data_IF_401545217923
#
_entry.id   IF_401545217923
#
_cell.length_a   1.000
_cell.length_b   1.000
_cell.length_c   1.000
_cell.angle_alpha   90.00
_cell.angle_beta   90.00
_cell.angle_gamma   90.00
#
_symmetry.space_group_name_H-M   'P 1'
#
loop_
_entity.id
_entity.type
_entity.pdbx_description
1 polymer ?
#
# COMPACT_ATOMS: atom_id res chain seq x y z
N UNK A 1 -20.70 -9.94 -0.48
CA UNK A 1 -19.28 -9.28 0.18
C UNK A 1 -18.32 -10.38 -0.23
N UNK A 2 -17.10 -10.37 -0.80
CA UNK A 2 -16.40 -11.41 -0.65
C UNK A 2 -16.06 -12.07 0.33
N UNK A 3 -15.88 -13.50 0.07
CA UNK A 3 -15.33 -14.08 1.50
C UNK A 3 -14.17 -14.79 0.92
N UNK A 4 -13.13 -14.19 1.56
CA UNK A 4 -11.37 -14.27 1.87
C UNK A 4 -11.00 -15.37 2.51
N UNK A 5 -10.47 -17.07 2.24
CA UNK A 5 -10.07 -17.42 3.11
C UNK A 5 -8.18 -17.17 3.05
N UNK A 6 -7.99 -16.71 4.46
CA UNK A 6 -6.23 -15.98 4.35
C UNK A 6 -5.45 -17.55 4.33
N UNK A 7 -4.39 -17.84 3.74
CA UNK A 7 -3.51 -18.58 4.18
C UNK A 7 -2.61 -17.25 4.64
N UNK A 8 -1.78 -17.79 5.55
CA UNK A 8 -0.94 -16.47 5.92
C UNK A 8 0.45 -16.68 5.44
N UNK A 9 0.95 -15.26 4.65
CA UNK A 9 1.95 -15.29 4.21
C UNK A 9 1.85 -15.46 2.62
N UNK A 10 0.34 -15.59 1.57
CA UNK A 10 0.22 -15.93 0.39
C UNK A 10 -0.63 -15.09 -0.11
N UNK A 11 -0.98 -13.78 0.39
CA UNK A 11 -1.71 -12.49 0.07
C UNK A 11 -1.11 -12.26 -1.62
N UNK A 12 -1.77 -12.70 -2.65
CA UNK A 12 -1.95 -11.74 -3.67
C UNK A 12 -2.27 -10.48 -3.73
N UNK A 13 -1.41 -9.85 -4.62
CA UNK A 13 -1.42 -8.22 -5.16
C UNK A 13 -3.03 -8.36 -5.31
N UNK A 14 -3.77 -8.51 -6.15
CA UNK A 14 -5.25 -8.86 -6.38
C UNK A 14 -6.14 -8.72 -5.11
N UNK A 15 -5.74 -9.42 -4.24
CA UNK A 15 -6.49 -9.94 -3.14
C UNK A 15 -6.29 -8.64 -1.97
N UNK A 16 -4.70 -7.98 -2.01
CA UNK A 16 -4.43 -6.76 -1.01
C UNK A 16 -5.40 -5.19 -2.26
N UNK A 17 -5.44 -5.52 -3.22
CA UNK A 17 -5.72 -4.09 -4.34
C UNK A 17 -7.72 -4.65 -3.71
N UNK A 18 -8.15 -5.90 -3.65
CA UNK A 18 -9.60 -6.22 -3.56
C UNK A 18 -9.96 -5.75 -1.88
N UNK A 19 -8.75 -5.89 -1.12
CA UNK A 19 -9.27 -5.69 0.21
C UNK A 19 -9.36 -4.22 0.59
N UNK A 20 -8.23 -3.43 -0.56
CA UNK A 20 -8.25 -2.05 -0.33
C UNK A 20 -9.52 -1.38 -0.44
N UNK A 21 -10.13 -1.91 -2.16
CA UNK A 21 -11.35 -1.08 -2.45
C UNK A 21 -12.90 -1.46 -2.44
N UNK A 22 -12.73 -2.71 -1.52
CA UNK A 22 -13.98 -3.19 -1.17
C UNK A 22 -14.12 -4.00 0.14
N UNK A 23 -15.33 -4.23 1.15
CA UNK A 23 -15.24 -4.63 2.17
C UNK A 23 -15.36 -6.34 2.17
N UNK A 24 -14.37 -7.11 2.79
CA UNK A 24 -14.39 -8.29 2.94
C UNK A 24 -14.79 -9.31 4.32
N UNK A 25 -15.24 -10.44 4.10
CA UNK A 25 -15.31 -11.02 5.00
C UNK A 25 -13.85 -12.52 4.65
N UNK A 26 -13.56 -12.06 6.23
CA UNK A 26 -12.22 -12.95 5.93
C UNK A 26 -12.70 -14.47 7.24
N UNK A 27 -11.80 -15.32 6.86
CA UNK A 27 -11.75 -16.39 7.48
C UNK A 27 -10.03 -17.03 7.73
N UNK A 28 -9.74 -17.82 8.55
CA UNK A 28 -8.37 -17.92 8.85
C UNK A 28 -8.26 -19.32 8.16
N UNK A 29 -7.28 -19.84 7.62
CA UNK A 29 -7.39 -21.37 7.19
C UNK A 29 -6.82 -22.07 8.37
N UNK A 30 -7.65 -23.04 7.89
CA UNK A 30 -7.30 -24.34 8.94
C UNK A 30 -5.71 -24.51 9.58
N UNK A 31 -5.05 -24.71 8.10
CA UNK A 31 -3.26 -24.92 8.47
C UNK A 31 -2.99 -24.05 9.17
N UNK A 32 -3.28 -22.72 9.47
CA UNK A 32 -2.45 -21.84 10.42
C UNK A 32 -2.46 -22.01 12.01
N UNK A 33 -3.60 -22.43 12.41
CA UNK A 33 -3.78 -22.65 13.74
C UNK A 33 -2.59 -23.24 14.39
N UNK A 34 -2.39 -24.53 13.89
CA UNK A 34 -1.02 -25.34 14.49
C UNK A 34 0.05 -24.28 15.27
N UNK A 35 0.77 -23.55 13.91
CA UNK A 35 1.76 -22.62 14.31
C UNK A 35 1.69 -21.74 15.05
N UNK A 36 0.59 -20.87 14.81
CA UNK A 36 0.01 -20.09 15.94
C UNK A 36 -0.04 -20.32 17.64
N UNK A 37 -0.76 -21.50 17.92
CA UNK A 37 -0.80 -21.83 19.00
C UNK A 37 0.59 -22.58 19.47
N UNK A 38 1.43 -23.00 18.67
CA UNK A 38 2.95 -23.24 19.11
C UNK A 38 3.96 -22.06 19.40
N UNK A 39 3.87 -20.94 18.64
CA UNK A 39 4.33 -20.00 18.96
C UNK A 39 3.76 -19.33 20.54
N UNK A 40 2.03 -19.13 20.84
CA UNK A 40 2.13 -19.00 22.36
C UNK A 40 2.39 -20.17 23.22
N UNK A 41 2.43 -21.09 23.06
CA UNK A 41 3.06 -22.34 23.90
C UNK A 41 4.50 -22.15 24.10
N UNK A 42 5.35 -21.55 23.37
CA UNK A 42 6.52 -21.61 23.59
C UNK A 42 6.68 -20.43 24.39
N UNK A 43 6.10 -19.28 24.19
CA UNK A 43 5.80 -17.92 25.22
C UNK A 43 5.57 -18.38 26.75
N UNK A 44 4.95 -19.23 26.72
CA UNK A 44 4.43 -19.25 28.15
C UNK A 44 5.12 -20.48 28.68
N UNK A 45 6.14 -20.94 27.90
CA UNK A 45 6.96 -21.96 28.54
C UNK A 45 7.89 -21.37 28.52
N UNK A 46 8.33 -20.29 28.13
CA UNK A 46 9.65 -19.62 28.71
C UNK A 46 9.43 -18.27 29.95
N UNK A 47 8.05 -18.07 30.04
CA UNK A 47 7.88 -17.54 31.17
C UNK A 47 7.54 -18.07 32.42
N UNK A 48 7.26 -19.73 32.55
CA UNK A 48 6.96 -20.46 33.47
C UNK A 48 8.59 -20.75 33.77
N UNK A 49 9.50 -20.81 32.98
CA UNK A 49 10.80 -21.25 33.13
C UNK A 49 11.93 -20.55 33.77
N UNK A 50 10.89 -18.99 33.43
CA UNK A 50 11.27 -18.19 34.59
C UNK A 50 12.65 -17.47 33.54
N UNK A 51 12.90 -17.42 32.14
CA UNK A 51 13.71 -17.15 31.10
C UNK A 51 13.72 -15.88 31.63
N UNK A 52 14.62 -14.95 31.04
CA UNK A 52 14.34 -13.40 30.53
C UNK A 52 13.94 -13.32 29.07
N UNK A 53 13.48 -12.45 28.34
CA UNK A 53 13.51 -12.72 27.02
C UNK A 53 12.74 -11.20 27.06
N UNK A 54 13.20 -10.78 25.75
CA UNK A 54 12.84 -9.31 25.58
C UNK A 54 11.68 -9.10 24.92
N UNK A 55 10.94 -8.17 25.47
CA UNK A 55 9.38 -7.84 25.27
C UNK A 55 8.54 -8.95 25.69
N UNK A 56 8.78 -10.27 26.19
CA UNK A 56 7.68 -11.01 27.43
C UNK A 56 7.93 -10.51 28.32
N UNK A 57 9.00 -10.51 29.23
CA UNK A 57 9.00 -10.12 30.78
C UNK A 57 9.85 -9.26 31.05
N UNK A 58 10.58 -8.40 30.31
CA UNK A 58 11.07 -7.38 30.67
C UNK A 58 10.19 -5.76 30.04
N UNK A 59 11.34 -4.98 30.71
CA UNK A 59 10.39 -3.34 29.74
C UNK A 59 11.05 -3.60 28.70
N UNK A 60 10.91 -2.32 27.81
CA UNK A 60 11.14 -2.09 26.25
C UNK A 60 12.25 -0.49 26.21
N UNK A 61 12.59 -0.25 25.28
CA UNK A 61 13.49 0.31 24.94
C UNK A 61 14.94 0.15 26.04
N UNK A 62 14.97 1.45 26.45
CA UNK A 62 15.97 1.41 27.57
C UNK A 62 15.46 0.84 28.60
N UNK A 63 14.70 -0.04 28.94
CA UNK A 63 14.18 -0.87 30.17
C UNK A 63 14.47 -2.40 29.67
N UNK A 64 14.92 -2.29 28.77
CA UNK A 64 15.18 -3.60 27.59
C UNK A 64 15.64 -5.04 28.88
N UNK A 65 16.15 -4.38 29.69
CA UNK A 65 17.26 -4.65 31.30
C UNK A 65 16.21 -5.23 31.92
N UNK A 66 15.66 -4.49 31.96
CA UNK A 66 14.45 -4.56 33.60
C UNK A 66 13.86 -6.41 33.49
N UNK A 67 13.79 -7.04 34.24
CA UNK A 67 12.33 -7.86 34.51
C UNK A 67 11.34 -7.02 35.57
N UNK A 68 10.01 -7.65 34.82
CA UNK A 68 9.16 -7.22 35.16
C UNK A 68 8.47 -8.68 36.11
N UNK A 69 8.01 -8.15 37.63
CA UNK A 69 6.82 -9.08 37.91
C UNK A 69 5.82 -9.58 37.04
N UNK A 70 5.60 -11.15 37.07
CA UNK A 70 4.75 -11.90 36.47
C UNK A 70 3.12 -10.73 36.98
N UNK A 71 2.57 -10.19 38.04
CA UNK A 71 1.67 -9.53 38.05
C UNK A 71 1.59 -8.45 37.49
N UNK A 72 2.74 -7.96 37.03
CA UNK A 72 2.85 -6.67 36.48
C UNK A 72 2.60 -6.65 34.96
N UNK A 73 2.95 -8.30 34.01
CA UNK A 73 2.85 -7.89 32.98
C UNK A 73 1.61 -8.33 32.14
N UNK A 74 0.44 -7.77 32.55
CA UNK A 74 -0.84 -7.68 32.33
C UNK A 74 -1.05 -6.17 31.78
N UNK A 75 -0.83 -5.41 33.20
CA UNK A 75 -0.45 -4.12 33.23
C UNK A 75 0.19 -3.03 32.18
N UNK A 76 1.37 -3.84 32.11
CA UNK A 76 2.33 -3.48 30.71
C UNK A 76 1.70 -3.58 29.44
N UNK A 77 1.66 -4.22 29.25
CA UNK A 77 0.62 -4.35 27.74
C UNK A 77 -0.42 -3.58 27.44
N UNK A 78 -1.23 -2.98 28.26
CA UNK A 78 -2.01 -2.01 28.61
C UNK A 78 -1.42 -0.52 28.13
N UNK A 79 -0.52 -0.55 29.31
CA UNK A 79 0.34 0.73 29.27
C UNK A 79 1.25 0.69 28.05
N UNK A 80 1.50 0.17 27.53
CA UNK A 80 2.28 0.17 26.29
C UNK A 80 1.19 0.67 25.11
N UNK A 81 0.42 0.13 25.06
CA UNK A 81 -0.64 0.48 23.83
C UNK A 81 -1.20 1.85 24.55
N UNK A 82 -1.70 2.14 25.38
CA UNK A 82 -1.75 3.75 25.36
C UNK A 82 -0.66 4.53 25.67
N UNK A 83 0.29 4.51 26.06
CA UNK A 83 1.48 5.21 25.79
C UNK A 83 2.07 5.71 24.45
N UNK A 84 1.83 4.38 23.39
CA UNK A 84 2.12 4.62 22.31
C UNK A 84 1.14 5.01 21.23
N UNK A 85 -0.14 5.17 21.27
CA UNK A 85 -1.12 5.38 20.62
C UNK A 85 -1.10 6.89 20.65
N UNK A 86 0.25 7.53 20.20
CA UNK A 86 0.31 9.09 19.95
C UNK A 86 0.41 9.62 18.47
N UNK A 87 0.17 8.84 17.33
CA UNK A 87 -0.82 9.70 16.44
C UNK A 87 -1.38 10.88 16.37
N UNK A 88 -1.02 11.72 15.32
CA UNK A 88 -2.10 13.05 15.14
C UNK A 88 -2.34 12.91 13.60
N UNK A 89 -2.58 14.20 13.33
CA UNK A 89 -3.45 14.43 12.29
C UNK A 89 -5.03 14.04 11.72
N UNK A 90 -5.41 14.09 10.76
CA UNK A 90 -6.91 13.57 9.90
C UNK A 90 -6.59 11.76 10.62
N UNK A 91 -7.60 11.09 10.36
CA UNK A 91 -7.76 10.00 10.54
C UNK A 91 -7.65 9.59 9.21
N UNK A 92 -7.37 8.33 8.99
CA UNK A 92 -7.48 7.53 8.01
C UNK A 92 -8.91 6.89 7.46
N UNK A 93 -9.09 6.95 6.16
CA UNK A 93 -10.32 5.92 5.74
C UNK A 93 -10.32 4.85 5.50
N UNK A 94 -11.50 4.29 6.06
CA UNK A 94 -12.04 2.85 5.94
C UNK A 94 -11.26 1.92 5.18
N UNK A 95 -10.49 2.15 3.89
CA UNK A 95 -10.39 1.60 3.37
C UNK A 95 -8.90 1.02 3.53
N UNK A 96 -8.36 2.19 3.87
CA UNK A 96 -6.86 1.69 4.29
C UNK A 96 -6.76 1.34 6.02
N UNK A 97 -7.40 1.64 6.86
CA UNK A 97 -7.59 1.27 8.43
C UNK A 97 -8.04 -0.46 8.18
N UNK A 98 -8.97 -1.02 7.19
CA UNK A 98 -9.06 -2.26 6.84
C UNK A 98 -7.91 -3.17 6.19
N UNK A 99 -6.91 -2.25 5.65
CA UNK A 99 -5.59 -2.72 4.60
C UNK A 99 -4.94 -2.76 6.21
N UNK A 100 -4.51 -1.83 6.64
CA UNK A 100 -3.70 -2.77 7.82
C UNK A 100 -4.18 -3.63 9.10
N UNK A 101 -5.32 -3.65 9.08
CA UNK A 101 -6.31 -4.67 9.56
C UNK A 101 -5.48 -6.24 9.18
N UNK A 102 -5.93 -6.41 8.12
CA UNK A 102 -5.61 -7.16 7.50
C UNK A 102 -4.32 -7.76 6.73
N UNK A 103 -3.44 -6.99 6.69
CA UNK A 103 -1.58 -7.08 6.81
C UNK A 103 -1.60 -7.05 7.98
N UNK A 104 -2.20 -7.16 9.46
CA UNK A 104 -1.47 -7.14 10.69
C UNK A 104 -2.27 -8.74 10.99
N UNK A 105 -3.32 -8.81 10.79
CA UNK A 105 -3.52 -10.39 10.99
C UNK A 105 -2.90 -11.16 10.02
N UNK A 106 -2.75 -11.12 8.80
CA UNK A 106 -1.65 -11.77 8.10
C UNK A 106 -0.51 -12.30 8.04
N UNK A 107 0.43 -11.23 9.10
CA UNK A 107 1.68 -11.19 9.57
C UNK A 107 1.42 -11.93 10.60
N UNK A 108 0.70 -11.69 11.69
CA UNK A 108 0.43 -12.75 13.03
C UNK A 108 0.05 -14.31 12.77
N UNK A 109 -0.38 -14.18 11.83
CA UNK A 109 -1.36 -15.49 11.46
C UNK A 109 -0.26 -16.23 11.07
N UNK A 110 1.25 -16.16 10.65
CA UNK A 110 2.32 -16.86 10.66
C UNK A 110 3.16 -17.54 11.37
N UNK A 111 2.46 -17.15 12.78
CA UNK A 111 2.62 -18.07 13.81
C UNK A 111 4.20 -18.25 14.32
N UNK A 112 4.96 -16.79 14.06
CA UNK A 112 5.91 -16.07 14.86
C UNK A 112 6.00 -14.61 15.62
N UNK A 113 4.80 -15.01 16.41
CA UNK A 113 4.65 -13.47 17.20
C UNK A 113 4.20 -14.14 18.60
N UNK A 114 3.75 -15.00 18.51
CA UNK A 114 3.64 -15.38 19.80
C UNK A 114 2.04 -14.94 20.75
N UNK A 115 1.18 -15.04 19.83
CA UNK A 115 -0.26 -13.80 20.01
C UNK A 115 -0.92 -15.07 19.92
N UNK A 116 -2.28 -14.89 21.38
CA UNK A 116 -3.38 -15.86 20.93
C UNK A 116 -4.01 -15.65 19.34
N UNK A 117 -4.35 -16.81 19.41
CA UNK A 117 -5.62 -17.03 18.16
C UNK A 117 -6.72 -16.25 18.29
N UNK A 118 -7.02 -16.08 19.40
CA UNK A 118 -8.56 -15.18 19.82
C UNK A 118 -8.09 -13.76 19.78
N UNK A 119 -6.96 -13.07 20.09
CA UNK A 119 -6.57 -11.88 19.36
C UNK A 119 -6.63 -11.49 17.74
N UNK A 120 -5.97 -12.71 17.04
CA UNK A 120 -6.01 -12.69 16.09
C UNK A 120 -7.22 -12.45 15.19
N UNK A 121 -8.56 -13.78 16.09
CA UNK A 121 -9.68 -13.55 15.57
C UNK A 121 -10.69 -12.49 16.51
N UNK A 122 -10.48 -11.92 17.19
CA UNK A 122 -11.23 -10.61 17.24
C UNK A 122 -10.76 -9.47 16.23
N UNK A 123 -9.21 -9.11 15.35
CA UNK A 123 -8.81 -8.74 14.28
C UNK A 123 -10.24 -8.81 13.59
N UNK A 124 -10.48 -10.41 13.05
CA UNK A 124 -11.15 -10.62 12.01
C UNK A 124 -12.16 -10.30 12.60
N UNK A 125 -12.92 -10.41 13.30
CA UNK A 125 -14.53 -9.91 13.88
C UNK A 125 -14.85 -8.54 13.22
N UNK A 126 -13.92 -7.80 13.93
CA UNK A 126 -13.98 -6.74 13.67
C UNK A 126 -13.65 -6.00 12.03
N UNK A 127 -12.84 -6.88 11.43
CA UNK A 127 -12.99 -6.33 9.99
C UNK A 127 -14.54 -7.04 9.57
N UNK A 128 -14.99 -8.37 9.42
CA UNK A 128 -15.92 -8.68 8.96
C UNK A 128 -17.03 -7.78 9.33
N UNK A 129 -17.07 -7.31 10.53
CA UNK A 129 -18.09 -6.45 11.07
C UNK A 129 -18.10 -5.02 10.41
N UNK A 130 -16.83 -4.80 10.01
CA UNK A 130 -16.89 -3.51 8.97
C UNK A 130 -16.99 -2.21 10.47
N UNK A 131 -16.07 -2.54 11.46
CA UNK A 131 -15.83 -1.68 12.45
C UNK A 131 -14.22 -1.02 12.54
N UNK A 132 -13.86 -0.05 12.15
CA UNK A 132 -12.54 0.08 11.64
C UNK A 132 -12.06 1.16 12.64
N UNK A 133 -11.22 0.90 13.60
CA UNK A 133 -10.81 1.54 14.40
C UNK A 133 -9.93 3.28 14.11
N UNK A 134 -10.22 4.11 14.80
CA UNK A 134 -9.89 5.67 14.39
C UNK A 134 -8.50 5.67 14.36
N UNK A 135 -7.29 6.02 13.30
CA UNK A 135 -6.04 5.55 13.22
C UNK A 135 -5.59 6.91 12.81
N UNK A 136 -4.65 8.10 13.40
CA UNK A 136 -4.26 9.38 12.52
C UNK A 136 -3.31 9.20 11.35
N UNK A 137 -3.24 9.62 10.46
CA UNK A 137 -2.20 9.45 9.66
C UNK A 137 -0.71 9.98 10.23
N UNK A 138 -0.32 10.22 10.80
CA UNK A 138 1.18 10.76 10.77
C UNK A 138 1.55 10.24 12.58
N UNK A 139 2.68 10.13 12.05
CA UNK A 139 3.39 9.92 13.94
C UNK A 139 3.95 8.61 14.03
N UNK A 140 3.98 7.56 12.53
CA UNK A 140 5.31 6.65 12.61
C UNK A 140 6.25 7.68 11.97
N UNK A 141 7.29 6.58 12.03
CA UNK A 141 8.80 6.52 11.73
C UNK A 141 9.41 5.76 10.98
N UNK A 142 8.87 4.71 11.09
CA UNK A 142 9.14 3.41 10.20
C UNK A 142 10.51 2.63 10.52
N UNK A 143 11.06 3.36 11.53
CA UNK A 143 12.41 2.95 11.95
C UNK A 143 12.15 1.77 13.01
N UNK A 144 11.23 1.72 14.20
CA UNK A 144 11.17 0.86 15.05
C UNK A 144 9.78 0.23 15.06
N UNK A 145 9.11 -0.05 13.75
CA UNK A 145 7.51 -0.52 13.67
C UNK A 145 7.09 0.50 13.31
N UNK A 146 6.04 0.53 13.17
CA UNK A 146 4.43 1.48 12.86
C UNK A 146 3.61 1.57 14.47
N UNK A 147 4.66 1.88 15.51
CA UNK A 147 4.10 1.78 16.53
C UNK A 147 2.84 2.91 16.76
N UNK A 148 2.78 4.10 16.30
CA UNK A 148 1.73 4.96 16.75
C UNK A 148 0.27 4.51 16.33
N UNK A 149 0.34 4.37 14.52
CA UNK A 149 -0.85 3.82 13.95
C UNK A 149 -1.49 2.67 14.81
N UNK A 150 -0.28 1.52 14.60
CA UNK A 150 -0.97 0.20 15.32
C UNK A 150 -1.55 0.23 16.77
N UNK A 151 -0.74 1.26 17.51
CA UNK A 151 -1.43 1.39 18.51
C UNK A 151 -2.73 1.73 18.48
N UNK A 152 -2.96 3.20 18.18
CA UNK A 152 -4.43 3.53 18.07
C UNK A 152 -5.31 2.22 17.49
N UNK A 153 -5.39 1.43 16.55
CA UNK A 153 -5.49 0.19 16.27
C UNK A 153 -6.03 -0.94 17.34
N UNK A 154 -4.82 -0.95 18.15
CA UNK A 154 -4.75 -1.29 19.17
C UNK A 154 -6.00 -1.63 20.76
N UNK A 155 -6.09 0.04 20.58
CA UNK A 155 -6.56 0.59 21.44
C UNK A 155 -8.02 0.48 21.34
N UNK A 156 -8.45 -0.22 20.05
CA UNK A 156 -10.00 -0.18 19.87
C UNK A 156 -10.16 -2.04 20.72
N UNK A 157 -9.51 -3.14 20.30
CA UNK A 157 -9.37 -4.49 20.94
C UNK A 157 -9.51 -4.23 22.69
N UNK A 158 -9.27 -2.69 23.51
CA UNK A 158 -8.84 -2.77 24.72
C UNK A 158 -10.14 -2.12 25.62
N UNK A 159 -11.11 -2.31 24.43
CA UNK A 159 -12.45 -1.04 24.82
C UNK A 159 -12.40 0.30 24.72
N UNK A 160 -11.10 0.75 24.19
CA UNK A 160 -10.06 2.24 24.29
C UNK A 160 -10.68 3.06 22.98
N UNK A 161 -10.24 4.18 23.75
CA UNK A 161 -10.19 5.30 22.11
C UNK A 161 -11.93 5.14 21.08
N UNK A 162 -11.94 5.17 19.98
CA UNK A 162 -12.94 5.14 18.92
C UNK A 162 -12.94 4.28 17.65
N UNK A 163 -13.62 4.19 17.46
CA UNK A 163 -13.78 3.22 15.63
C UNK A 163 -15.18 3.58 15.18
N UNK A 164 -14.96 3.66 13.52
CA UNK A 164 -15.97 3.68 12.79
C UNK A 164 -16.66 2.91 12.47
N UNK A 165 -18.34 2.79 12.41
CA UNK A 165 -19.15 1.82 12.07
C UNK A 165 -20.46 2.38 11.26
N UNK A 166 -20.46 1.73 10.48
CA UNK A 166 -21.48 2.57 9.12
C UNK A 166 -21.62 3.95 8.58
N UNK A 167 -20.36 4.84 9.30
CA UNK A 167 -20.18 5.90 8.44
C UNK A 167 -20.03 6.54 10.10
N UNK A 168 -20.59 6.75 11.35
CA UNK A 168 -20.40 7.24 12.53
C UNK A 168 -19.16 6.95 13.49
N UNK A 169 -18.60 7.22 14.48
CA UNK A 169 -17.79 7.45 15.16
C UNK A 169 -18.00 6.94 16.65
N UNK A 170 -17.52 5.37 16.77
CA UNK A 170 -18.31 5.25 18.77
C UNK A 170 -16.96 5.14 19.18
N UNK A 171 -17.82 5.49 20.59
CA UNK A 171 -16.58 4.96 21.82
C UNK A 171 -16.03 3.64 21.41
N UNK A 172 -15.14 2.89 21.49
CA UNK A 172 -14.59 1.58 21.14
C UNK A 172 -15.37 0.25 21.72
N UNK A 173 -15.90 0.55 23.43
CA UNK A 173 -16.69 -0.80 24.12
C UNK A 173 -17.71 -0.68 23.27
N UNK A 174 -18.24 0.17 22.31
CA UNK A 174 -19.75 0.02 21.78
C UNK A 174 -19.49 -0.56 20.50
N UNK A 175 -18.32 -0.15 19.80
CA UNK A 175 -17.84 -0.12 18.68
C UNK A 175 -17.53 -2.16 18.40
N UNK A 176 -17.15 -2.79 19.43
CA UNK A 176 -16.72 -3.82 19.93
C UNK A 176 -17.99 -4.91 20.21
N UNK A 177 -18.82 -4.27 20.12
CA UNK A 177 -20.51 -4.73 20.94
C UNK A 177 -21.33 -4.88 19.15
N UNK A 178 -20.96 -4.19 18.30
CA UNK A 178 -21.02 -4.50 17.03
C UNK A 178 -20.90 -5.38 15.86
N UNK A 179 -19.36 -5.52 16.24
CA UNK A 179 -18.80 -7.25 16.42
C UNK A 179 -18.88 -8.35 17.34
N UNK A 180 -19.66 -8.40 18.20
CA UNK A 180 -19.89 -9.23 18.49
C UNK A 180 -18.78 -9.53 19.76
N UNK A 181 -18.20 -8.41 20.25
CA UNK A 181 -16.90 -9.20 21.06
C UNK A 181 -16.88 -7.85 22.52
N UNK A 182 -16.17 -8.63 23.31
CA UNK A 182 -15.91 -7.87 24.26
C UNK A 182 -14.47 -7.07 24.41
N UNK A 183 -14.19 -6.50 25.19
CA UNK A 183 -12.58 -5.80 25.38
C UNK A 183 -11.74 -6.78 26.02
N UNK A 184 -10.27 -7.03 25.00
CA UNK A 184 -9.56 -7.80 24.93
C UNK A 184 -8.87 -6.95 26.23
N UNK A 185 -8.61 -8.31 27.27
CA UNK A 185 -7.42 -8.56 28.20
C UNK A 185 -5.88 -9.06 27.21
N UNK A 186 -5.00 -8.55 27.37
CA UNK A 186 -3.67 -8.91 26.48
C UNK A 186 -2.50 -9.55 27.53
N UNK A 187 -2.26 -10.65 26.80
CA UNK A 187 -1.21 -11.59 27.50
C UNK A 187 0.47 -11.14 27.62
N UNK A 188 1.16 -11.55 27.75
CA UNK A 188 2.99 -11.22 27.62
C UNK A 188 2.91 -11.42 26.17
N UNK A 189 4.04 -10.17 25.78
CA UNK A 189 4.38 -10.31 24.32
C UNK A 189 3.32 -9.61 23.51
N UNK A 190 1.95 -9.43 23.62
CA UNK A 190 0.66 -9.50 22.73
C UNK A 190 0.33 -7.87 22.45
N UNK A 191 1.03 -6.77 23.40
CA UNK A 191 1.25 -5.61 22.97
C UNK A 191 2.33 -4.99 22.21
N UNK A 192 3.33 -6.13 22.10
CA UNK A 192 4.18 -5.30 21.39
C UNK A 192 4.19 -6.35 19.67
N UNK A 193 3.86 -7.71 20.12
CA UNK A 193 3.21 -8.08 18.82
C UNK A 193 2.18 -7.24 17.56
N UNK A 194 1.02 -6.74 18.22
CA UNK A 194 0.06 -5.79 17.86
C UNK A 194 1.03 -4.17 17.36
N UNK A 195 1.66 -4.21 18.05
CA UNK A 195 2.26 -2.46 17.83
C UNK A 195 3.52 -2.30 17.24
N UNK A 196 3.83 -3.72 16.89
CA UNK A 196 5.73 -3.44 16.45
C UNK A 196 5.19 -4.31 14.84
N UNK A 197 6.14 -3.67 13.79
CA UNK A 197 5.66 -3.93 12.28
C UNK A 197 5.36 -2.90 11.38
N UNK A 198 5.19 -3.32 10.03
CA UNK A 198 5.19 -2.07 8.94
C UNK A 198 4.09 -2.25 8.26
N UNK A 199 3.16 -3.08 8.92
CA UNK A 199 1.90 -2.59 8.26
C UNK A 199 0.70 -1.12 7.71
N UNK A 200 1.07 -0.35 8.68
CA UNK A 200 0.42 0.88 8.32
C UNK A 200 1.88 1.94 6.82
N UNK A 201 3.05 1.83 7.32
CA UNK A 201 3.74 2.18 6.06
C UNK A 201 3.64 0.96 4.72
N UNK A 202 3.44 0.02 5.33
CA UNK A 202 3.08 -1.22 3.69
C UNK A 202 1.89 -0.83 2.90
N UNK A 203 0.65 -0.39 3.98
CA UNK A 203 -0.40 0.28 3.51
C UNK A 203 -0.38 1.41 2.83
N UNK A 204 0.62 2.35 3.03
CA UNK A 204 0.27 3.29 2.42
C UNK A 204 1.22 3.67 1.45
N UNK A 205 2.63 2.53 1.10
CA UNK A 205 2.85 2.32 -0.32
C UNK A 205 1.95 1.40 -1.05
N UNK A 206 1.20 0.62 -0.56
CA UNK A 206 0.13 -0.07 -1.44
C UNK A 206 -0.66 0.59 -2.10
N UNK A 207 -1.36 1.71 -1.13
CA UNK A 207 -2.19 2.22 -1.77
C UNK A 207 -1.40 3.47 -3.16
N UNK A 208 -0.37 3.95 -2.69
CA UNK A 208 0.08 4.47 -3.49
C UNK A 208 0.50 4.03 -4.78
N UNK A 209 1.27 2.59 -4.82
CA UNK A 209 1.00 1.59 -5.86
C UNK A 209 0.56 1.42 -6.95
N UNK A 210 -1.63 1.04 -6.03
CA UNK A 210 -2.60 0.89 -6.64
C UNK A 210 -2.99 2.00 -7.56
N UNK A 211 -2.98 3.14 -6.99
CA UNK A 211 -3.02 4.49 -7.82
C UNK A 211 -2.27 4.62 -8.57
N UNK A 212 -1.00 4.96 -9.08
CA UNK A 212 -0.05 4.48 -9.29
C UNK A 212 -0.15 3.80 -10.59
N UNK A 213 -0.83 2.64 -10.68
CA UNK A 213 -1.31 1.60 -12.09
C UNK A 213 -2.39 2.23 -12.30
N UNK A 214 -3.40 2.78 -12.00
CA UNK A 214 -4.99 2.72 -12.24
C UNK A 214 -4.08 4.26 -13.13
N UNK A 215 -3.28 5.35 -13.02
CA UNK A 215 -2.87 6.45 -13.68
C UNK A 215 -1.79 5.86 -14.76
N UNK A 216 -1.26 4.85 -14.28
CA UNK A 216 -0.48 4.78 -15.89
C UNK A 216 -0.70 3.91 -16.33
N UNK A 217 -2.34 3.28 -16.48
CA UNK A 217 -2.98 2.88 -17.25
C UNK A 217 -3.87 3.71 -18.31
N UNK A 218 -4.36 4.97 -17.59
CA UNK A 218 -4.74 6.01 -17.89
C UNK A 218 -4.38 6.91 -18.65
N UNK A 219 -2.73 6.80 -18.46
CA UNK A 219 -2.15 8.10 -19.17
C UNK A 219 -1.30 7.06 -20.48
N UNK A 220 -1.62 5.57 -20.64
CA UNK A 220 -0.92 4.69 -21.95
C UNK A 220 -1.92 5.58 -22.97
N UNK A 221 -3.29 5.48 -22.04
CA UNK A 221 -4.54 5.61 -23.35
C UNK A 221 -4.78 6.99 -23.32
N UNK A 222 -4.35 7.66 -22.88
CA UNK A 222 -4.62 9.51 -22.75
C UNK A 222 -3.51 9.67 -23.98
N UNK A 223 -2.22 9.00 -23.79
CA UNK A 223 -1.20 9.33 -24.62
C UNK A 223 -1.50 9.02 -26.31
N UNK A 224 -1.78 7.46 -26.40
CA UNK A 224 -2.32 6.99 -27.44
C UNK A 224 -3.60 8.12 -28.31
N UNK A 225 -4.44 8.34 -27.55
CA UNK A 225 -5.80 9.34 -28.24
C UNK A 225 -5.02 10.88 -28.21
N UNK A 226 -3.89 11.52 -27.77
CA UNK A 226 -3.00 12.54 -28.51
C UNK A 226 -2.34 12.50 -29.42
N UNK A 227 -1.83 10.84 -29.50
CA UNK A 227 -0.85 10.39 -30.99
C UNK A 227 -1.94 10.07 -31.80
N UNK A 228 -3.20 10.27 -31.75
CA UNK A 228 -4.30 10.75 -32.75
C UNK A 228 -4.55 11.87 -32.86
N UNK A 229 -4.77 12.49 -32.00
CA UNK A 229 -5.17 14.18 -32.01
C UNK A 229 -4.49 14.75 -32.75
N UNK A 230 -2.72 14.71 -32.38
CA UNK A 230 -2.25 15.77 -33.59
C UNK A 230 -1.69 15.11 -34.59
N UNK A 231 -2.30 13.84 -34.86
CA UNK A 231 -1.65 13.10 -36.47
C UNK A 231 -0.24 12.89 -36.50
N UNK A 232 -0.13 12.28 -35.33
CA UNK A 232 1.16 11.50 -34.71
C UNK A 232 1.76 10.26 -35.22
N UNK A 233 2.78 9.53 -35.23
CA UNK A 233 3.37 8.53 -36.06
C UNK A 233 3.06 7.61 -35.36
N UNK A 234 2.67 6.20 -35.43
CA UNK A 234 3.11 4.91 -35.30
C UNK A 234 4.13 3.96 -34.77
N UNK A 235 5.03 4.79 -36.08
CA UNK A 235 6.23 3.99 -35.94
C UNK A 235 7.53 3.98 -34.96
N UNK A 236 7.05 5.35 -34.24
CA UNK A 236 7.81 5.19 -32.88
C UNK A 236 7.46 3.96 -31.36
N UNK A 237 6.23 3.29 -32.23
CA UNK A 237 5.82 2.28 -31.34
C UNK A 237 6.46 0.34 -32.02
N UNK A 238 7.27 0.65 -33.05
CA UNK A 238 7.39 -0.69 -33.70
C UNK A 238 8.26 -1.42 -33.14
N UNK A 239 7.84 -2.78 -32.95
CA UNK A 239 8.17 -3.76 -31.72
C UNK A 239 9.75 -3.77 -32.07
N UNK A 240 10.06 -3.58 -33.16
CA UNK A 240 11.86 -3.89 -33.40
C UNK A 240 12.73 -2.62 -32.97
N UNK A 241 12.14 -1.78 -32.56
CA UNK A 241 13.12 -0.61 -32.01
C UNK A 241 13.29 -1.00 -30.76
N UNK A 242 12.10 -1.54 -29.96
CA UNK A 242 11.92 -1.77 -28.56
C UNK A 242 12.82 -3.04 -28.15
N UNK A 243 12.32 -3.86 -28.54
CA UNK A 243 13.72 -5.52 -29.18
C UNK A 243 14.84 -5.10 -29.02
N UNK A 244 15.51 -4.29 -29.93
CA UNK A 244 17.00 -3.74 -30.40
C UNK A 244 17.42 -3.15 -29.02
N UNK A 245 16.52 -2.49 -28.22
CA UNK A 245 17.00 -1.66 -26.77
C UNK A 245 16.86 -3.03 -25.51
N UNK A 246 16.22 -4.16 -25.68
CA UNK A 246 15.51 -4.78 -25.04
C UNK A 246 15.45 -4.34 -23.57
N UNK A 247 14.80 -3.44 -22.85
CA UNK A 247 14.34 -2.84 -22.23
C UNK A 247 12.59 -3.83 -21.66
N UNK A 248 12.52 -4.55 -20.79
CA UNK A 248 11.38 -5.08 -20.87
C UNK A 248 9.82 -4.04 -20.16
N UNK A 249 10.09 -2.94 -19.53
CA UNK A 249 9.34 -2.26 -19.37
C UNK A 249 8.77 -1.44 -20.36
N UNK A 250 9.94 -1.19 -21.34
CA UNK A 250 9.85 -0.45 -22.69
C UNK A 250 8.84 -1.14 -23.68
N UNK A 251 9.09 -2.77 -24.15
CA UNK A 251 8.59 -3.66 -24.82
C UNK A 251 7.25 -3.35 -24.40
N UNK A 252 6.95 -3.66 -22.97
CA UNK A 252 5.83 -3.90 -23.04
C UNK A 252 4.70 -2.46 -23.10
N UNK A 253 4.94 -1.66 -22.97
CA UNK A 253 4.52 -0.21 -22.82
C UNK A 253 4.69 0.18 -24.46
N UNK A 254 5.28 -0.14 -25.09
CA UNK A 254 5.09 -0.57 -27.07
C UNK A 254 3.85 -1.26 -27.42
N UNK A 255 3.84 -2.12 -26.89
CA UNK A 255 3.00 -3.13 -27.01
C UNK A 255 1.71 -2.57 -26.81
N UNK A 256 1.42 -2.28 -25.32
CA UNK A 256 0.16 -1.02 -24.88
C UNK A 256 -0.15 -0.29 -25.99
N UNK A 257 0.55 0.29 -26.42
CA UNK A 257 0.89 1.60 -27.60
C UNK A 257 -0.13 0.97 -29.29
N UNK A 258 0.92 -0.33 -29.27
CA UNK A 258 0.19 -0.72 -30.37
C UNK A 258 -0.89 -1.64 -30.74
N UNK A 259 -1.29 -1.84 -29.25
CA UNK A 259 -2.94 -2.98 -28.84
C UNK A 259 -3.95 -1.52 -29.04
N UNK A 260 -3.70 -0.05 -28.38
CA UNK A 260 -5.09 0.81 -28.40
C UNK A 260 -4.94 1.22 -30.20
N UNK A 261 -4.02 1.96 -30.25
CA UNK A 261 -3.22 2.53 -31.69
C UNK A 261 -3.99 1.63 -32.63
N UNK A 262 -3.91 0.45 -32.96
CA UNK A 262 -3.93 -0.92 -33.69
C UNK A 262 -2.70 -0.09 -35.28
N UNK A 263 -3.07 -0.89 -36.36
CA UNK A 263 -1.99 -0.63 -36.89
C UNK A 263 -2.68 0.52 -37.73
N UNK A 264 -3.61 1.13 -38.05
CA UNK A 264 -4.79 2.26 -39.24
C UNK A 264 -5.95 2.58 -38.63
N UNK A 265 -6.00 3.54 -38.98
CA UNK A 265 -7.20 4.56 -38.08
C UNK A 265 -7.50 5.19 -39.05
N UNK A 266 -9.07 6.13 -39.29
CA UNK A 266 -9.28 6.63 -40.32
C UNK A 266 -8.72 8.25 -40.21
N UNK A 267 -8.16 8.61 -38.70
CA UNK A 267 -6.82 9.53 -38.71
C UNK A 267 -5.92 9.34 -38.81
N UNK A 268 -5.60 7.64 -38.53
CA UNK A 268 -3.99 8.02 -39.29
C UNK A 268 -4.06 8.04 -40.95
N UNK A 269 -4.97 7.59 -41.59
CA UNK A 269 -4.91 7.08 -42.55
C UNK A 269 -5.11 8.73 -43.68
N UNK A 270 -5.88 9.72 -42.86
CA UNK A 270 -5.99 11.04 -43.34
C UNK A 270 -5.02 11.73 -43.62
N UNK A 271 -3.82 11.01 -43.01
CA UNK A 271 -2.24 11.78 -43.04
C UNK A 271 -1.28 10.86 -43.43
N UNK A 272 -1.09 10.12 -44.21
CA UNK A 272 -0.32 9.32 -44.44
C UNK A 272 0.58 9.89 -45.54
N UNK A 273 0.63 10.88 -45.97
CA UNK A 273 1.43 11.82 -47.08
C UNK A 273 1.79 13.03 -45.98
N UNK A 274 1.79 13.08 -44.35
CA UNK A 274 2.68 13.61 -43.50
C UNK A 274 3.97 14.43 -44.16
N UNK A 275 4.28 15.50 -44.02
CA UNK A 275 5.78 16.12 -44.45
C UNK A 275 6.28 15.99 -43.21
N UNK A 276 6.04 15.51 -41.78
CA UNK A 276 6.73 15.81 -40.53
C UNK A 276 7.63 14.33 -40.29
N UNK A 277 9.00 14.80 -40.19
CA UNK A 277 10.00 13.34 -40.19
C UNK A 277 9.73 13.17 -39.06
N UNK A 278 9.45 13.29 -37.83
CA UNK A 278 9.75 12.90 -36.57
C UNK A 278 8.86 14.10 -35.55
N UNK A 279 8.06 13.55 -34.77
CA UNK A 279 7.53 13.52 -33.69
C UNK A 279 7.81 14.32 -32.74
N UNK A 280 7.53 15.07 -31.62
CA UNK A 280 8.14 15.96 -30.78
C UNK A 280 8.45 14.42 -29.40
N UNK A 281 9.33 14.47 -28.08
CA UNK A 281 9.67 13.62 -27.59
C UNK A 281 8.59 12.87 -26.49
N UNK A 282 7.71 14.17 -26.22
CA UNK A 282 6.15 13.87 -25.49
C UNK A 282 5.67 12.62 -26.32
N UNK A 283 5.81 12.73 -27.49
CA UNK A 283 4.84 11.43 -28.12
C UNK A 283 5.54 10.42 -28.57
N UNK A 284 6.81 10.39 -29.20
CA UNK A 284 7.50 9.49 -29.50
C UNK A 284 8.48 8.59 -28.75
N UNK A 285 9.04 9.07 -27.53
CA UNK A 285 9.49 8.65 -26.48
C UNK A 285 8.52 8.25 -25.48
N UNK A 286 7.24 7.80 -25.19
CA UNK A 286 6.38 7.46 -24.51
C UNK A 286 7.09 5.81 -24.27
N UNK A 287 7.33 5.41 -25.01
CA UNK A 287 7.34 3.50 -24.70
C UNK A 287 8.69 3.50 -23.80
N UNK A 288 9.60 4.41 -23.95
CA UNK A 288 10.64 4.76 -23.08
C UNK A 288 10.78 5.35 -21.95
N UNK A 289 9.88 5.97 -21.70
CA UNK A 289 9.87 7.50 -20.45
C UNK A 289 8.98 6.24 -19.47
N UNK A 290 7.23 5.78 -20.65
CA UNK A 290 6.63 5.25 -19.54
C UNK A 290 6.84 3.67 -19.42
N UNK A 291 7.75 3.37 -20.04
CA UNK A 291 8.64 2.00 -20.17
C UNK A 291 10.02 1.70 -18.60
N UNK A 292 10.17 3.10 -18.10
CA UNK A 292 10.69 3.03 -17.22
C UNK A 292 9.96 3.63 -16.32
N UNK A 293 8.66 4.03 -15.98
CA UNK A 293 8.02 4.15 -14.95
C UNK A 293 7.31 3.12 -14.75
N UNK A 294 7.10 1.94 -15.56
CA UNK A 294 6.32 0.31 -15.65
C UNK A 294 7.70 -0.27 -14.71
N UNK A 295 8.48 -0.20 -14.88
CA UNK A 295 9.57 -1.23 -14.67
C UNK A 295 10.01 -0.77 -13.36
N UNK A 296 9.85 0.54 -12.53
CA UNK A 296 9.85 0.95 -11.33
C UNK A 296 8.51 0.55 -10.43
N UNK A 297 7.27 0.81 -11.28
CA UNK A 297 5.97 0.33 -10.61
C UNK A 297 6.06 -1.32 -10.22
N UNK A 298 6.85 -2.10 -11.06
CA UNK A 298 6.80 -3.54 -11.24
C UNK A 298 8.00 -3.96 -9.83
N UNK A 299 9.14 -3.21 -10.06
CA UNK A 299 9.85 -3.26 -8.25
C UNK A 299 9.37 -2.84 -7.18
N UNK A 300 8.72 -2.14 -7.04
CA UNK A 300 7.89 -2.03 -5.90
C UNK A 300 7.12 -3.16 -5.71
N UNK A 301 6.88 -3.29 -6.71
CA UNK A 301 5.48 -4.43 -6.41
C UNK A 301 6.21 -5.41 -5.78
N UNK A 302 7.24 -5.83 -6.08
CA UNK A 302 7.47 -6.57 -5.45
C UNK A 302 8.19 -6.86 -4.40
N UNK A 303 8.42 -5.85 -3.76
CA UNK A 303 9.34 -5.49 -2.64
C UNK A 303 7.93 -5.33 -1.76
N UNK A 304 7.13 -5.01 -2.06
CA UNK A 304 5.68 -4.38 -1.45
C UNK A 304 4.96 -5.96 -0.96
N UNK A 305 4.95 -6.70 -2.04
CA UNK A 305 4.08 -8.19 -2.35
C UNK A 305 5.40 -8.93 -1.51
N UNK A 306 6.64 -8.54 -0.98
CA UNK A 306 7.10 -9.50 0.19
C UNK A 306 6.74 -9.32 1.39
N UNK A 307 6.91 -7.87 1.81
CA UNK A 307 6.60 -7.14 2.83
C UNK A 307 4.74 -7.70 2.99
N UNK A 308 4.16 -7.20 3.11
CA UNK A 308 2.20 -7.37 2.56
C UNK A 308 2.71 -9.00 3.35
N UNK A 309 3.71 -10.03 2.93
CA UNK A 309 3.34 -11.13 3.88
C UNK A 309 4.77 -11.35 4.65
N UNK A 310 5.39 -10.34 4.96
CA UNK A 310 6.23 -10.34 6.13
C UNK A 310 5.95 -10.71 7.73
N UNK A 311 6.36 -11.76 8.28
CA UNK A 311 6.80 -11.17 9.74
C UNK A 311 7.46 -10.29 10.26
N UNK A 312 6.97 -8.75 10.58
CA UNK A 312 7.35 -8.05 11.01
C UNK A 312 7.58 -7.55 12.52
N UNK A 313 7.12 -8.29 13.36
CA UNK A 313 6.87 -8.17 14.80
C UNK A 313 8.12 -8.35 15.15
N UNK A 314 8.64 -7.79 16.37
CA UNK A 314 9.86 -8.26 17.31
C UNK A 314 9.78 -8.54 18.85
N UNK A 315 10.15 -9.89 19.47
CA UNK A 315 11.17 -10.82 18.76
C UNK A 315 10.60 -11.45 18.24
N UNK A 316 10.69 -12.51 17.66
CA UNK A 316 10.17 -13.74 16.97
C UNK A 316 10.53 -15.16 17.73
N UNK A 317 9.11 -15.75 17.62
CA UNK A 317 9.32 -16.88 18.13
C UNK A 317 9.51 -18.17 17.32
N UNK A 318 10.52 -18.91 17.61
CA UNK A 318 10.49 -20.27 16.71
C UNK A 318 10.45 -21.52 17.75
N UNK A 319 9.08 -21.41 17.47
CA UNK A 319 8.25 -22.77 18.29
C UNK A 319 9.20 -24.13 18.36
N UNK A 320 9.36 -24.73 16.94
CA UNK A 320 9.94 -25.42 16.55
C UNK A 320 11.79 -25.73 17.42
N UNK A 321 12.29 -24.56 17.63
CA UNK A 321 13.84 -24.62 18.43
C UNK A 321 13.36 -24.50 20.04
N UNK A 322 12.20 -23.53 19.77
CA UNK A 322 11.78 -23.13 21.85
C UNK A 322 12.67 -21.78 21.85
N UNK A 323 12.98 -21.39 20.80
CA UNK A 323 14.04 -19.77 20.84
C UNK A 323 12.76 -18.91 20.78
N UNK A 324 13.36 -17.63 21.14
CA UNK A 324 13.13 -16.32 21.32
C UNK A 324 13.99 -15.39 20.60
N UNK A 325 13.82 -14.75 19.26
CA UNK A 325 15.05 -14.07 18.83
C UNK A 325 14.61 -12.62 18.88
N UNK A 326 15.55 -11.68 19.07
CA UNK A 326 15.54 -10.58 19.05
C UNK A 326 16.20 -10.28 18.18
N UNK A 327 15.50 -9.20 16.44
CA UNK A 327 16.24 -8.91 14.94
C UNK A 327 15.60 -7.33 14.73
N UNK A 328 15.20 -7.40 13.80
CA UNK A 328 15.37 -5.53 13.05
C UNK A 328 14.10 -5.55 12.00
N UNK A 329 13.17 -6.43 12.01
CA UNK A 329 12.35 -6.86 10.78
C UNK A 329 11.18 -5.73 11.02
N UNK A 330 10.96 -5.45 12.04
CA UNK A 330 9.96 -3.81 12.34
C UNK A 330 10.67 -2.93 11.32
N UNK A 331 12.03 -2.78 10.56
CA UNK A 331 12.31 -1.67 10.12
C UNK A 331 11.81 -1.30 8.37
N UNK A 332 10.85 -0.54 8.28
CA UNK A 332 10.63 -0.81 7.13
C UNK A 332 10.93 -0.06 6.00
N UNK A 333 13.02 0.19 5.86
CA UNK A 333 13.89 0.78 4.78
C UNK A 333 12.84 0.26 3.41
N UNK A 334 12.80 -1.43 3.26
CA UNK A 334 12.52 -1.46 2.09
C UNK A 334 11.56 -0.88 1.62
N UNK A 335 9.99 -0.80 2.33
CA UNK A 335 9.08 0.15 1.95
C UNK A 335 9.09 1.59 1.47
N UNK A 336 10.05 2.27 2.90
CA UNK A 336 10.50 3.26 2.16
C UNK A 336 10.92 4.00 0.72
N UNK A 337 12.45 3.18 0.63
CA UNK A 337 12.95 2.61 -0.59
C UNK A 337 12.11 2.60 -1.50
N UNK A 338 10.89 2.40 -1.76
CA UNK A 338 10.27 1.29 -2.76
C UNK A 338 8.67 2.71 -2.86
N UNK A 339 8.30 3.14 -1.61
CA UNK A 339 7.70 4.67 -1.78
C UNK A 339 7.96 5.53 -2.82
N UNK A 340 9.81 5.67 -2.74
CA UNK A 340 10.24 6.95 -3.09
C UNK A 340 10.70 6.35 -4.65
N UNK A 341 11.12 4.98 -4.93
CA UNK A 341 10.87 4.40 -6.19
C UNK A 341 9.28 5.01 -6.70
N UNK A 342 8.48 4.99 -6.31
CA UNK A 342 7.32 4.89 -6.88
C UNK A 342 6.90 6.61 -6.95
N UNK A 343 7.32 7.43 -6.44
CA UNK A 343 7.12 9.12 -6.49
C UNK A 343 8.00 9.45 -7.78
N UNK A 344 8.90 8.76 -7.88
CA UNK A 344 9.60 9.01 -9.50
C UNK A 344 8.93 8.69 -9.99
N UNK A 345 8.09 7.30 -10.67
CA UNK A 345 7.12 6.68 -11.53
C UNK A 345 5.77 7.77 -11.76
N UNK A 346 5.69 8.50 -10.32
CA UNK A 346 4.31 9.26 -10.41
C UNK A 346 4.73 10.60 -11.21
N UNK A 347 5.55 11.49 -11.05
CA UNK A 347 6.43 12.22 -11.11
C UNK A 347 6.17 12.16 -12.88
N UNK A 348 7.20 11.28 -13.42
CA UNK A 348 7.49 10.98 -14.57
C UNK A 348 6.23 10.95 -15.55
N UNK A 349 5.19 10.04 -15.19
CA UNK A 349 3.62 10.39 -15.49
C UNK A 349 3.16 11.18 -16.20
N UNK A 350 2.70 11.87 -15.27
CA UNK A 350 2.64 13.04 -14.65
C UNK A 350 3.16 14.44 -15.49
N UNK A 351 4.46 14.57 -16.25
CA UNK A 351 5.34 15.09 -16.18
C UNK A 351 5.42 15.26 -18.08
N UNK A 352 5.23 13.85 -18.54
CA UNK A 352 5.47 13.42 -19.78
C UNK A 352 3.43 13.84 -20.59
N UNK A 353 2.20 13.74 -19.63
CA UNK A 353 1.50 13.87 -19.78
C UNK A 353 1.06 15.49 -20.17
N UNK A 354 1.58 16.17 -19.06
CA UNK A 354 1.59 17.27 -18.83
C UNK A 354 2.68 18.30 -20.54
N UNK A 355 3.68 17.79 -20.71
CA UNK A 355 3.92 18.33 -21.60
C UNK A 355 3.19 17.85 -23.49
N UNK A 356 2.57 16.61 -23.24
CA UNK A 356 1.69 16.19 -24.27
C UNK A 356 0.42 17.43 -24.09
N UNK A 357 0.02 18.27 -23.28
CA UNK A 357 -0.89 19.19 -23.16
C UNK A 357 -0.60 20.37 -23.69
N UNK A 358 1.04 20.79 -23.43
CA UNK A 358 1.34 21.63 -23.85
C UNK A 358 1.91 21.66 -25.77
N UNK A 359 1.75 20.81 -25.80
CA UNK A 359 2.16 20.10 -27.25
C UNK A 359 1.07 20.11 -28.57
N UNK A 360 -0.37 20.15 -27.59
CA UNK A 360 -1.69 19.99 -28.56
C UNK A 360 -2.00 22.05 -28.14
N UNK A 361 -1.61 22.64 -27.54
CA UNK A 361 -1.99 23.98 -27.31
C UNK A 361 -1.09 24.79 -28.09
N UNK A 362 -0.21 24.41 -28.96
CA UNK A 362 0.65 24.80 -29.88
C UNK A 362 0.00 24.20 -31.43
N UNK A 363 -0.11 25.46 -31.80
CA UNK A 363 -0.84 25.28 -33.35
C UNK A 363 0.71 24.62 -34.35
N UNK A 364 1.52 25.72 -33.77
CA UNK A 364 3.13 24.63 -35.04
C UNK A 364 3.61 23.80 -34.47
N UNK A 365 2.89 23.12 -33.69
CA UNK A 365 3.51 21.60 -33.59
C UNK A 365 2.00 20.69 -32.92
N UNK A 366 0.98 21.35 -33.28
CA UNK A 366 -0.13 20.22 -33.00
C UNK A 366 -0.90 20.45 -34.29
N UNK A 367 -0.84 20.91 -35.24
CA UNK A 367 -1.95 20.94 -36.72
C UNK A 367 -3.19 21.74 -36.20
N UNK A 368 -3.26 21.99 -34.98
CA UNK A 368 -4.97 22.12 -34.52
C UNK A 368 -4.86 23.62 -34.67
N UNK A 369 -5.99 24.23 -34.42
CA UNK A 369 -6.25 25.36 -33.61
C UNK A 369 -5.64 26.12 -31.99
N UNK A 370 -5.41 27.16 -31.87
CA UNK A 370 -4.34 27.71 -30.98
C UNK A 370 -5.54 27.27 -29.64
N UNK A 371 -5.13 26.84 -28.72
CA UNK A 371 -5.80 26.48 -27.46
C UNK A 371 -6.79 25.69 -27.58
N UNK A 372 -6.86 24.86 -29.11
CA UNK A 372 -7.88 23.97 -29.15
C UNK A 372 -9.07 24.24 -29.27
N UNK A 373 -9.61 25.37 -29.68
CA UNK A 373 -10.56 26.41 -29.97
C UNK A 373 -10.92 27.17 -31.10
N UNK A 374 -12.35 27.15 -31.56
CA UNK A 374 -12.43 27.79 -32.66
C UNK A 374 -12.94 29.50 -32.11
N UNK A 375 -12.66 30.21 -33.02
CA UNK A 375 -12.26 31.93 -32.84
C UNK A 375 -11.91 32.17 -31.68
N UNK A 376 -11.12 32.18 -31.59
CA UNK A 376 -9.32 31.96 -30.68
C UNK A 376 -9.00 33.30 -30.12
N UNK A 377 -9.48 34.81 -31.21
CA UNK A 377 -9.50 35.61 -31.06
C UNK A 377 -10.29 36.18 -30.02
N UNK A 378 -11.77 35.54 -29.37
CA UNK A 378 -12.81 35.97 -28.25
C UNK A 378 -12.61 34.48 -27.05
N UNK A 379 -12.08 33.45 -27.60
CA UNK A 379 -12.36 32.43 -26.69
C UNK A 379 -11.23 31.97 -26.23
N UNK A 380 -10.83 31.41 -24.94
CA UNK A 380 -9.80 31.00 -23.99
C UNK A 380 -9.47 29.34 -24.83
N UNK A 381 -10.91 29.01 -24.83
CA UNK A 381 -10.07 27.25 -24.96
C UNK A 381 -9.95 26.93 -23.67
N UNK A 382 -8.86 26.23 -23.85
CA UNK A 382 -7.97 24.99 -23.08
C UNK A 382 -6.55 25.99 -22.53
N UNK A 383 -6.58 27.26 -22.45
CA UNK A 383 -5.56 27.97 -22.09
C UNK A 383 -5.03 27.75 -20.77
N UNK A 384 -6.33 27.83 -19.97
CA UNK A 384 -5.95 28.50 -18.64
C UNK A 384 -6.22 26.98 -18.17
N UNK A 385 -6.43 25.82 -18.56
CA UNK A 385 -6.61 24.65 -18.20
C UNK A 385 -5.08 23.52 -18.15
N UNK A 386 -4.34 23.82 -19.14
CA UNK A 386 -3.30 24.05 -19.31
C UNK A 386 -2.20 24.71 -18.23
N UNK A 387 -2.57 25.64 -18.09
CA UNK A 387 -1.93 26.20 -16.69
C UNK A 387 -1.57 25.79 -15.56
N UNK A 388 -3.49 24.68 -15.15
CA UNK A 388 -3.14 24.38 -14.02
C UNK A 388 -2.64 22.84 -14.01
N UNK A 389 -2.31 22.14 -15.13
CA UNK A 389 -2.05 21.04 -15.32
C UNK A 389 -0.39 21.27 -15.60
N UNK A 390 0.33 22.08 -15.74
CA UNK A 390 1.54 22.76 -15.61
C UNK A 390 1.89 23.02 -14.17
N UNK A 391 1.25 23.58 -13.18
CA UNK A 391 1.14 24.13 -11.68
C UNK A 391 1.23 22.51 -10.66
N UNK A 392 0.19 21.15 -11.77
CA UNK A 392 0.14 20.15 -11.03
C UNK A 392 1.36 19.04 -11.24
N UNK A 393 2.11 19.53 -12.27
CA UNK A 393 2.85 18.43 -12.73
C UNK A 393 4.11 19.13 -12.22
#
# INVERSE_FOLDING_TARGET
MNTMTLTPGQLSLSQLYDVWRHPVQLRLDASAIDGINASVACVNDIVAEGRTAYGINTGFGLLAQTRIADEDLQNLQRSLVLSHAAGVGDPLDDAMVRLIMVLKINSLARGFSGIRLSVIEALIALVNAGVYPLIPAKGSVGASGDLAPLAHLSLTLLGEGKARWQGEWLPAQTALKKAGLEPVALAAKEGLALLNGTQASTAFALRGLFEAQELFASAVVCGALTTEAVLGSRRPFDARIHAARGQQGQIDVARLFRHLLTDTSAIAESHHHCHKVQDPYSLRCQPQVMGACLTQLRQTKEVLLAEANAVSDNPLVFADAGEVISGGNFHAEPVAMAADNLALAIAEIGALSERRIALMMDKHMSQLPPFLVKNGGVNSGFMIAQVTAAALA
#
